data_IF_581487274200
#
_entry.id   IF_581487274200
#
_cell.length_a   1.000
_cell.length_b   1.000
_cell.length_c   1.000
_cell.angle_alpha   90.00
_cell.angle_beta   90.00
_cell.angle_gamma   90.00
#
_symmetry.space_group_name_H-M   'P 1'
#
loop_
_entity.id
_entity.type
_entity.pdbx_description
1 polymer ?
#
# COMPACT_ATOMS: atom_id res chain seq x y z
N UNK A 1 -11.64 5.23 4.48
CA UNK A 1 -10.46 4.61 5.99
C UNK A 1 -8.90 4.94 5.66
N UNK A 2 -8.58 5.62 6.14
CA UNK A 2 -7.18 6.12 6.14
C UNK A 2 -5.91 4.87 6.42
N UNK A 3 -5.25 4.61 5.48
CA UNK A 3 -4.38 3.40 5.60
C UNK A 3 -3.23 4.17 6.45
N UNK A 4 -2.19 3.53 7.39
CA UNK A 4 -1.28 4.35 8.10
C UNK A 4 -0.38 4.07 7.08
N UNK A 5 0.86 5.04 6.68
CA UNK A 5 1.89 5.22 6.23
C UNK A 5 2.69 3.79 6.73
N UNK A 6 3.82 3.46 5.47
CA UNK A 6 4.56 2.01 5.63
C UNK A 6 3.76 0.88 5.96
N UNK A 7 2.35 0.75 6.00
CA UNK A 7 1.63 -0.15 6.28
C UNK A 7 1.77 -1.50 5.18
N UNK A 8 1.89 -2.70 5.34
CA UNK A 8 1.85 -3.65 4.10
C UNK A 8 0.47 -3.64 3.66
N UNK A 9 0.48 -3.84 2.16
CA UNK A 9 -1.09 -3.62 1.74
C UNK A 9 -0.78 -4.70 0.44
N UNK A 10 -1.71 -5.24 0.12
CA UNK A 10 -2.22 -6.51 -1.03
C UNK A 10 -3.32 -5.85 -2.12
N UNK A 11 -2.78 -6.05 -3.10
CA UNK A 11 -3.61 -5.58 -3.85
C UNK A 11 -4.94 -6.82 -4.03
N UNK A 12 -6.11 -6.13 -4.07
CA UNK A 12 -7.40 -6.69 -4.38
C UNK A 12 -8.02 -7.07 -5.66
N UNK A 13 -7.36 -6.46 -6.50
CA UNK A 13 -7.57 -6.71 -8.04
C UNK A 13 -6.16 -6.59 -9.15
N UNK A 14 -6.73 -6.77 -10.27
CA UNK A 14 -5.44 -7.16 -11.02
C UNK A 14 -5.29 -5.21 -11.58
N UNK A 15 -3.93 -4.95 -12.25
CA UNK A 15 -3.82 -3.56 -12.58
C UNK A 15 -2.89 -3.74 -13.62
N UNK A 16 -4.08 -3.54 -14.81
CA UNK A 16 -3.25 -4.24 -16.49
C UNK A 16 -2.04 -3.39 -16.98
N UNK A 17 -2.12 -2.04 -16.63
CA UNK A 17 -1.52 -1.10 -16.75
C UNK A 17 -0.21 -1.55 -16.77
N UNK A 18 0.14 -1.84 -15.60
CA UNK A 18 1.45 -2.10 -14.55
C UNK A 18 1.64 -3.87 -14.69
N UNK A 19 0.85 -4.62 -15.48
CA UNK A 19 1.13 -5.85 -15.25
C UNK A 19 1.15 -6.55 -14.05
N UNK A 20 0.20 -5.86 -13.24
CA UNK A 20 -0.05 -6.47 -11.78
C UNK A 20 -1.15 -7.22 -11.35
N UNK A 21 -1.12 -8.02 -10.35
CA UNK A 21 -1.99 -9.43 -10.59
C UNK A 21 -2.16 -8.85 -9.10
N UNK A 22 -3.51 -9.60 -8.96
CA UNK A 22 -4.47 -9.32 -7.62
C UNK A 22 -3.40 -10.51 -6.66
N UNK A 23 -3.33 -9.47 -5.18
CA UNK A 23 -2.38 -10.55 -4.43
C UNK A 23 -1.15 -9.97 -4.27
N UNK A 24 -0.69 -9.38 -5.42
CA UNK A 24 0.81 -8.44 -5.54
C UNK A 24 1.22 -7.69 -4.06
N UNK A 25 1.53 -7.63 -3.17
CA UNK A 25 2.43 -7.09 -2.21
C UNK A 25 3.28 -5.75 -1.96
N UNK A 26 2.76 -4.56 -1.90
CA UNK A 26 3.66 -3.31 -1.38
C UNK A 26 3.44 -2.88 -0.44
N UNK A 27 4.19 -1.58 0.13
CA UNK A 27 4.22 -0.72 1.09
C UNK A 27 4.17 0.37 0.62
N UNK A 28 3.29 0.94 1.45
CA UNK A 28 2.53 2.27 1.43
C UNK A 28 3.30 3.74 2.17
N UNK A 29 3.80 4.55 0.78
CA UNK A 29 4.82 5.51 1.01
C UNK A 29 4.53 7.15 0.81
N UNK A 30 3.32 7.04 0.22
CA UNK A 30 2.65 8.27 0.07
C UNK A 30 0.84 8.02 0.83
N UNK A 31 0.27 9.33 0.85
CA UNK A 31 -1.31 9.33 0.88
C UNK A 31 -1.69 10.27 0.74
N UNK A 32 -2.44 10.61 -0.69
CA UNK A 32 -3.40 11.96 -1.15
C UNK A 32 -4.69 11.94 -1.00
N UNK A 33 -5.23 12.86 -0.04
CA UNK A 33 -6.27 12.97 0.43
C UNK A 33 -7.36 13.42 -0.91
N UNK A 34 -8.42 13.41 -0.93
CA UNK A 34 -8.91 13.86 -2.09
C UNK A 34 -10.29 14.24 -1.71
N UNK A 35 -10.82 15.21 -2.05
CA UNK A 35 -12.22 16.01 -1.54
C UNK A 35 -12.96 15.45 -2.49
N UNK A 36 -13.35 14.82 -3.83
CA UNK A 36 -14.60 14.55 -4.33
C UNK A 36 -14.02 13.09 -4.65
N UNK A 37 -13.22 12.50 -4.78
CA UNK A 37 -13.14 11.17 -5.01
C UNK A 37 -12.71 9.90 -3.62
N UNK A 38 -12.30 8.85 -4.10
CA UNK A 38 -11.49 8.25 -2.77
C UNK A 38 -9.70 8.57 -2.95
N UNK A 39 -9.54 8.51 -1.71
CA UNK A 39 -7.84 8.48 -1.31
C UNK A 39 -7.19 8.06 -2.25
N UNK A 40 -6.00 8.57 -2.87
CA UNK A 40 -5.02 7.82 -3.28
C UNK A 40 -4.09 7.20 -2.79
N UNK A 41 -2.81 6.31 -2.82
CA UNK A 41 -1.72 5.84 -1.71
C UNK A 41 -0.61 5.60 -2.89
N UNK A 42 0.29 6.14 -3.35
CA UNK A 42 1.53 5.06 -3.37
C UNK A 42 2.18 4.42 -2.92
N UNK A 43 2.25 3.27 -3.61
CA UNK A 43 2.84 1.81 -3.07
C UNK A 43 4.25 1.10 -3.69
N UNK A 44 4.92 1.30 -3.10
CA UNK A 44 6.49 0.54 -3.26
C UNK A 44 6.44 -0.68 -3.04
N UNK A 45 7.27 -1.60 -4.38
CA UNK A 45 7.37 -3.23 -4.08
C UNK A 45 6.75 -3.32 -5.16
N UNK A 46 5.84 -2.90 -5.58
CA UNK A 46 4.74 -3.37 -6.50
C UNK A 46 5.89 -4.08 -8.11
N UNK A 47 6.46 -2.44 -8.54
CA UNK A 47 7.14 -2.27 -9.65
C UNK A 47 9.05 -2.55 -9.01
N UNK A 48 10.04 -2.28 -9.65
CA UNK A 48 11.12 -1.98 -9.71
C UNK A 48 11.70 -0.57 -9.83
N UNK A 49 12.18 0.20 -8.40
CA UNK A 49 12.77 1.50 -8.05
C UNK A 49 11.67 2.52 -8.46
N UNK A 50 10.86 2.37 -8.72
CA UNK A 50 9.10 3.02 -8.75
C UNK A 50 7.87 2.80 -7.75
N UNK A 51 7.03 3.84 -7.51
CA UNK A 51 6.12 3.30 -6.88
C UNK A 51 5.06 3.10 -7.91
N UNK A 52 3.90 2.71 -7.00
CA UNK A 52 2.24 2.43 -8.06
C UNK A 52 1.57 3.47 -7.45
N UNK A 53 0.36 4.49 -8.07
CA UNK A 53 -0.35 5.01 -7.41
C UNK A 53 -1.58 4.47 -7.34
N UNK A 54 -2.47 4.25 -6.35
CA UNK A 54 -3.73 3.12 -6.16
C UNK A 54 -4.69 4.02 -5.37
N UNK A 55 -5.83 3.88 -5.59
CA UNK A 55 -7.19 4.17 -4.79
C UNK A 55 -7.65 3.65 -3.72
N UNK A 56 -7.96 4.02 -2.76
CA UNK A 56 -8.29 2.87 -1.20
C UNK A 56 -9.21 1.67 -1.28
N UNK A 57 -9.86 1.08 -2.57
CA UNK A 57 -10.73 0.29 -2.91
C UNK A 57 -9.64 -0.60 -3.44
N UNK A 58 -8.62 -0.44 -4.26
CA UNK A 58 -7.76 -1.48 -4.58
C UNK A 58 -6.53 -1.96 -3.55
N UNK A 59 -6.81 -1.98 -2.55
CA UNK A 59 -5.87 -2.46 -1.62
C UNK A 59 -6.40 -2.49 -0.04
N UNK A 60 -5.94 -3.68 0.62
CA UNK A 60 -6.26 -4.09 1.71
C UNK A 60 -5.01 -4.05 2.73
N UNK A 61 -4.85 -3.76 3.51
CA UNK A 61 -4.03 -3.65 4.66
C UNK A 61 -3.76 -5.29 4.90
N UNK A 62 -2.39 -5.64 5.18
CA UNK A 62 -2.04 -7.45 5.34
C UNK A 62 -1.23 -7.48 6.55
N UNK A 63 -0.59 -6.16 7.10
CA UNK A 63 0.35 -6.53 8.39
C UNK A 63 0.71 -4.29 8.20
N UNK A 64 0.70 -4.15 9.81
CA UNK A 64 0.85 -2.81 9.94
C UNK A 64 2.11 -3.38 10.43
N UNK A 65 3.35 -2.13 9.59
CA UNK A 65 4.67 -2.64 10.48
C UNK A 65 5.28 -1.12 11.46
N UNK A 66 3.84 -0.94 12.53
CA UNK A 66 4.25 -0.10 13.74
C UNK A 66 3.67 -0.47 14.84
N UNK A 67 4.98 -1.13 15.77
CA UNK A 67 4.51 -1.41 17.35
C UNK A 67 4.16 -3.30 17.26
N UNK A 68 4.45 -3.83 16.49
CA UNK A 68 4.35 -5.45 16.80
C UNK A 68 5.75 -6.03 17.32
N UNK A 69 7.18 -5.72 17.08
CA UNK A 69 8.38 -5.73 17.45
C UNK A 69 8.62 -5.20 18.54
N UNK A 70 8.74 -5.74 19.85
CA UNK A 70 9.57 -5.43 21.26
C UNK A 70 10.50 -5.93 20.81
N UNK A 71 11.55 -4.32 20.13
CA UNK A 71 13.24 -4.31 20.43
C UNK A 71 13.80 -5.24 21.40
N UNK A 72 14.50 -6.26 21.60
CA UNK A 72 14.67 -6.67 22.38
C UNK A 72 16.28 -6.22 22.35
N UNK A 73 16.81 -5.38 23.12
CA UNK A 73 18.25 -4.74 23.54
C UNK A 73 18.70 -6.27 24.28
N UNK A 74 19.99 -6.47 23.66
CA UNK A 74 20.66 -7.52 23.79
C UNK A 74 22.23 -6.78 23.70
#
# INVERSE_FOLDING_TARGET
MTFILFSQVQLIQDIPEFNLKKGSIGVIVEYYPMSQEEDGYSVEGLIAQETVEVAESQIQVIEFEFLSKPCTFI
#
